data_IF_073658557334
#
_entry.id   IF_073658557334
#
_cell.length_a   1.000
_cell.length_b   1.000
_cell.length_c   1.000
_cell.angle_alpha   90.00
_cell.angle_beta   90.00
_cell.angle_gamma   90.00
#
_symmetry.space_group_name_H-M   'P 1'
#
loop_
_entity.id
_entity.type
_entity.pdbx_description
1 polymer ?
#
# COMPACT_ATOMS: atom_id res chain seq x y z
N UNK A 1 -21.01 -17.25 -13.72
CA UNK A 1 -19.46 -16.18 -14.56
C UNK A 1 -19.96 -14.81 -12.90
N UNK A 2 -18.58 -14.92 -12.33
CA UNK A 2 -18.49 -13.72 -11.57
C UNK A 2 -18.60 -12.14 -11.87
N UNK A 3 -18.85 -11.31 -11.35
CA UNK A 3 -18.48 -9.70 -12.08
C UNK A 3 -17.45 -9.38 -11.99
N UNK A 4 -16.22 -9.79 -11.36
CA UNK A 4 -14.78 -8.84 -11.47
C UNK A 4 -13.70 -10.45 -11.74
N UNK A 5 -14.16 -11.28 -10.82
CA UNK A 5 -13.38 -12.76 -10.85
C UNK A 5 -13.90 -13.98 -11.19
N UNK A 6 -13.50 -14.98 -11.98
CA UNK A 6 -13.62 -16.38 -12.45
C UNK A 6 -12.70 -17.44 -11.47
N UNK A 7 -12.86 -17.53 -9.91
CA UNK A 7 -12.47 -18.75 -9.35
C UNK A 7 -13.34 -20.01 -9.74
N UNK A 8 -12.30 -21.36 -10.79
CA UNK A 8 -12.99 -22.26 -10.80
C UNK A 8 -13.67 -23.02 -9.39
N UNK A 9 -12.45 -23.26 -8.81
CA UNK A 9 -12.54 -23.77 -7.01
C UNK A 9 -13.16 -22.67 -6.30
N UNK A 10 -14.26 -22.74 -5.46
CA UNK A 10 -14.30 -22.11 -4.42
C UNK A 10 -13.66 -22.85 -3.16
N UNK A 11 -12.31 -23.19 -3.08
CA UNK A 11 -11.28 -23.76 -2.50
C UNK A 11 -10.27 -22.58 -2.54
N UNK A 12 -10.50 -22.03 -3.73
CA UNK A 12 -9.28 -20.77 -3.68
C UNK A 12 -9.63 -19.53 -2.94
N UNK A 13 -11.24 -19.35 -2.60
CA UNK A 13 -11.78 -17.83 -1.57
C UNK A 13 -11.27 -18.86 -0.37
N UNK A 14 -11.34 -20.19 -0.03
CA UNK A 14 -10.90 -19.83 1.10
C UNK A 14 -9.35 -20.10 1.84
N UNK A 15 -8.28 -20.38 0.44
CA UNK A 15 -6.74 -19.85 0.47
C UNK A 15 -6.75 -18.25 0.58
N UNK A 16 -7.30 -17.66 -0.15
CA UNK A 16 -7.62 -16.02 -0.28
C UNK A 16 -7.74 -15.77 0.89
N UNK A 17 -9.01 -16.23 1.79
CA UNK A 17 -9.24 -16.07 3.51
C UNK A 17 -7.97 -16.34 4.80
N UNK A 18 -7.91 -17.43 3.91
CA UNK A 18 -6.43 -17.51 4.99
C UNK A 18 -5.00 -16.68 4.72
N UNK A 19 -4.77 -16.06 3.19
CA UNK A 19 -3.65 -14.97 2.80
C UNK A 19 -4.41 -13.84 3.86
N UNK A 20 -5.53 -13.19 3.88
CA UNK A 20 -5.78 -12.72 4.29
C UNK A 20 -5.49 -12.72 5.63
N UNK A 21 -6.13 -13.69 6.43
CA UNK A 21 -5.86 -13.53 8.13
C UNK A 21 -4.10 -13.86 8.15
N UNK A 22 -3.56 -14.27 7.59
CA UNK A 22 -1.88 -14.59 7.49
C UNK A 22 -1.24 -13.35 7.57
N UNK A 23 -1.48 -12.13 6.44
CA UNK A 23 -1.14 -10.98 6.18
C UNK A 23 -1.24 -10.61 7.58
N UNK A 24 -2.53 -10.46 8.34
CA UNK A 24 -2.81 -9.58 9.33
C UNK A 24 -2.34 -9.96 10.25
N UNK A 25 -1.88 -11.07 10.80
CA UNK A 25 -1.48 -11.95 11.63
C UNK A 25 0.33 -11.35 11.64
N UNK A 26 0.80 -11.68 10.66
CA UNK A 26 2.61 -11.55 10.56
C UNK A 26 2.68 -9.95 10.85
N UNK A 27 1.54 -8.95 10.04
CA UNK A 27 1.94 -7.18 10.30
C UNK A 27 1.55 -7.09 11.98
N UNK A 28 0.12 -7.74 12.24
CA UNK A 28 0.44 -7.53 13.78
C UNK A 28 1.72 -8.41 14.76
N UNK A 29 2.45 -9.11 14.28
CA UNK A 29 3.36 -9.58 14.90
C UNK A 29 4.91 -8.90 14.76
N UNK A 30 4.90 -8.55 13.47
CA UNK A 30 5.98 -7.47 13.00
C UNK A 30 6.04 -6.16 13.58
N UNK A 31 4.51 -5.98 14.07
CA UNK A 31 4.45 -4.45 14.65
C UNK A 31 4.20 -4.71 16.22
N UNK A 32 4.06 -5.51 16.90
CA UNK A 32 3.96 -5.19 17.89
C UNK A 32 5.55 -5.47 18.94
N UNK A 33 5.97 -6.20 18.34
CA UNK A 33 7.79 -7.11 18.75
C UNK A 33 8.64 -5.80 17.73
N UNK A 34 9.61 -5.12 18.34
CA UNK A 34 11.09 -4.47 17.71
C UNK A 34 11.84 -6.02 16.92
N UNK A 35 11.68 -6.95 18.15
CA UNK A 35 12.89 -7.95 17.04
C UNK A 35 12.41 -8.93 16.11
N UNK A 36 10.99 -8.98 16.19
CA UNK A 36 9.70 -9.62 15.01
C UNK A 36 9.99 -9.06 14.13
N UNK A 37 9.72 -7.02 14.02
CA UNK A 37 10.03 -6.34 12.83
C UNK A 37 11.34 -6.64 12.20
N UNK A 38 12.07 -6.28 12.62
CA UNK A 38 13.73 -6.42 12.57
C UNK A 38 14.12 -8.03 11.86
N UNK A 39 13.31 -9.14 12.13
CA UNK A 39 13.28 -10.45 11.98
C UNK A 39 12.80 -10.61 10.45
N UNK A 40 11.59 -9.91 10.26
CA UNK A 40 10.62 -9.82 9.02
C UNK A 40 10.88 -9.21 8.08
N UNK A 41 10.89 -7.69 8.52
CA UNK A 41 11.75 -7.17 7.07
C UNK A 41 13.19 -6.30 7.24
N UNK A 42 14.22 -6.91 7.72
CA UNK A 42 15.65 -7.12 7.30
C UNK A 42 16.19 -8.67 7.46
N UNK A 43 16.09 -9.36 8.29
CA UNK A 43 17.25 -10.76 8.38
C UNK A 43 16.33 -11.59 7.22
N UNK A 44 15.15 -12.12 7.10
CA UNK A 44 14.61 -12.73 6.28
C UNK A 44 14.44 -12.17 4.88
N UNK A 45 14.23 -10.70 4.46
CA UNK A 45 14.37 -10.42 2.98
C UNK A 45 15.92 -10.72 2.60
N UNK A 46 17.37 -10.41 3.55
CA UNK A 46 18.49 -10.38 3.66
C UNK A 46 19.03 -11.90 2.93
N UNK A 47 18.26 -12.72 4.02
CA UNK A 47 18.41 -14.20 3.21
C UNK A 47 17.87 -14.77 1.59
N UNK A 48 16.34 -13.86 1.59
CA UNK A 48 15.55 -14.67 0.10
C UNK A 48 16.19 -13.75 -0.38
N UNK A 49 16.91 -12.74 -0.11
CA UNK A 49 17.66 -12.33 -1.57
C UNK A 49 18.97 -12.79 -1.88
N UNK A 50 19.61 -13.39 -0.92
CA UNK A 50 21.28 -14.07 -1.29
C UNK A 50 20.80 -15.88 -1.94
N UNK A 51 19.77 -16.73 -0.92
CA UNK A 51 19.66 -18.02 -0.98
C UNK A 51 18.60 -18.08 -1.60
N UNK A 52 17.38 -17.22 -1.96
CA UNK A 52 16.05 -18.01 -2.71
C UNK A 52 16.12 -17.40 -4.38
N UNK A 53 15.60 -15.82 -3.76
CA UNK A 53 15.25 -15.51 -5.16
C UNK A 53 16.38 -15.17 -6.47
N UNK A 54 17.35 -15.04 -6.32
CA UNK A 54 17.95 -15.65 -7.09
C UNK A 54 17.68 -17.26 -8.26
N UNK A 55 16.92 -17.84 -7.52
CA UNK A 55 16.40 -18.90 -8.05
C UNK A 55 14.91 -18.76 -8.71
N UNK A 56 14.35 -18.40 -7.59
CA UNK A 56 13.14 -17.68 -7.82
C UNK A 56 12.54 -16.81 -8.31
N UNK A 57 12.91 -15.72 -8.58
CA UNK A 57 12.47 -14.83 -8.90
C UNK A 57 13.51 -13.95 -9.98
N UNK A 58 14.10 -14.36 -10.47
CA UNK A 58 15.38 -14.46 -11.63
C UNK A 58 14.75 -13.60 -12.87
N UNK A 59 15.77 -12.78 -12.97
CA UNK A 59 15.23 -11.67 -14.82
C UNK A 59 14.61 -12.87 -15.17
N UNK A 60 13.89 -12.57 -16.10
CA UNK A 60 13.24 -13.96 -17.08
C UNK A 60 12.17 -15.08 -16.77
N UNK A 61 12.01 -15.02 -15.50
CA UNK A 61 11.09 -16.21 -14.78
C UNK A 61 10.22 -16.52 -15.31
N UNK A 62 9.18 -17.62 -15.78
CA UNK A 62 8.23 -17.96 -16.41
C UNK A 62 6.79 -17.18 -15.48
N UNK A 63 6.87 -17.13 -14.86
CA UNK A 63 5.60 -16.88 -13.67
C UNK A 63 5.78 -15.15 -13.32
N UNK A 64 6.70 -14.13 -14.12
CA UNK A 64 6.79 -12.89 -14.28
C UNK A 64 7.30 -12.26 -12.57
N UNK A 65 7.33 -13.34 -12.12
CA UNK A 65 7.69 -12.02 -10.94
C UNK A 65 9.23 -11.69 -11.00
N UNK A 66 10.28 -11.98 -11.92
CA UNK A 66 11.72 -11.71 -11.61
C UNK A 66 11.93 -10.31 -12.27
N UNK A 67 10.61 -9.35 -12.74
CA UNK A 67 10.87 -7.72 -13.19
C UNK A 67 11.47 -6.94 -12.46
N UNK A 68 11.84 -5.89 -13.22
CA UNK A 68 12.80 -5.38 -12.25
C UNK A 68 11.93 -4.07 -11.32
N UNK A 69 10.39 -4.15 -12.04
CA UNK A 69 9.40 -3.45 -11.01
C UNK A 69 9.32 -4.51 -9.74
N UNK A 70 8.91 -5.76 -9.85
CA UNK A 70 8.65 -6.59 -8.31
C UNK A 70 10.12 -6.62 -7.51
N UNK A 71 11.18 -6.35 -8.20
CA UNK A 71 12.70 -5.57 -7.26
C UNK A 71 12.18 -4.45 -6.52
N UNK A 72 12.06 -3.19 -7.55
CA UNK A 72 12.12 -2.23 -7.11
C UNK A 72 11.09 -2.18 -6.09
N UNK A 73 9.93 -2.39 -6.28
CA UNK A 73 8.63 -2.61 -5.49
C UNK A 73 8.82 -3.12 -4.01
N UNK A 74 9.21 -4.27 -3.88
CA UNK A 74 10.03 -5.26 -2.60
C UNK A 74 10.83 -3.88 -1.72
N UNK A 75 11.88 -3.78 -2.46
CA UNK A 75 13.04 -3.02 -1.40
C UNK A 75 12.19 -1.68 -1.43
N UNK A 76 11.65 -0.73 -2.03
CA UNK A 76 10.29 0.29 -1.88
C UNK A 76 10.09 -0.15 -0.76
N UNK A 77 9.15 -1.02 -0.56
CA UNK A 77 7.92 -1.74 0.92
C UNK A 77 9.17 -2.21 1.92
N UNK A 78 10.09 -2.53 1.72
CA UNK A 78 11.18 -3.05 2.92
C UNK A 78 11.35 -1.81 3.60
N UNK A 79 11.83 -0.84 2.54
CA UNK A 79 12.74 0.80 3.36
C UNK A 79 11.48 1.69 3.92
N UNK A 80 10.06 1.46 3.49
CA UNK A 80 9.23 1.72 4.19
C UNK A 80 9.02 0.82 5.63
N UNK A 81 8.98 -0.12 5.65
CA UNK A 81 9.00 -0.92 6.92
C UNK A 81 10.37 -0.28 7.68
N UNK A 82 11.23 -0.23 6.97
CA UNK A 82 12.50 -0.12 8.33
C UNK A 82 12.59 0.85 8.55
N UNK A 83 11.98 2.07 7.51
CA UNK A 83 12.17 3.98 7.96
C UNK A 83 11.02 3.84 8.82
N UNK A 84 9.60 3.51 8.96
CA UNK A 84 8.99 3.37 9.61
C UNK A 84 9.35 3.12 11.54
N UNK A 85 9.91 1.78 11.67
CA UNK A 85 10.47 1.27 12.34
C UNK A 85 11.82 1.94 12.82
N UNK A 86 12.92 2.55 12.41
CA UNK A 86 13.82 3.74 12.54
C UNK A 86 12.96 4.95 13.07
N UNK A 87 12.03 5.10 12.73
CA UNK A 87 11.28 6.48 13.77
C UNK A 87 10.41 6.19 14.96
N UNK A 88 10.12 4.84 14.85
CA UNK A 88 9.31 4.37 16.20
C UNK A 88 10.69 4.27 17.31
N UNK A 89 11.66 3.64 17.44
CA UNK A 89 12.91 3.04 18.23
C UNK A 89 14.17 3.43 17.90
N UNK A 90 14.93 4.52 16.70
CA UNK A 90 16.27 5.48 16.94
C UNK A 90 16.01 6.36 18.01
N UNK A 91 16.40 6.18 18.71
CA UNK A 91 16.94 7.47 19.89
C UNK A 91 18.14 7.69 20.17
N UNK A 92 19.12 8.94 20.36
CA UNK A 92 20.01 8.97 20.77
C UNK A 92 20.33 10.35 22.08
N UNK A 93 21.12 9.92 22.23
CA UNK A 93 21.75 10.82 23.98
C UNK A 93 22.75 11.88 22.96
N UNK A 94 21.67 13.45 23.13
CA UNK A 94 22.62 14.13 22.95
C UNK A 94 23.90 14.80 23.70
N UNK A 95 24.50 15.87 23.24
CA UNK A 95 25.73 16.39 23.92
C UNK A 95 25.20 17.31 25.26
N UNK A 96 23.51 17.37 25.19
CA UNK A 96 22.94 18.13 25.86
C UNK A 96 22.37 16.95 27.20
N UNK A 97 22.82 16.00 27.43
CA UNK A 97 22.54 14.73 28.19
C UNK A 97 20.73 14.23 28.03
N UNK A 98 19.98 14.75 27.23
CA UNK A 98 18.41 14.57 26.87
C UNK A 98 18.65 13.56 26.19
N UNK A 99 17.56 12.32 25.72
CA UNK A 99 17.28 11.63 24.79
C UNK A 99 16.41 11.95 23.79
N UNK A 100 16.97 12.31 22.72
CA UNK A 100 16.25 12.81 21.04
C UNK A 100 16.08 12.07 20.39
N UNK A 101 14.99 11.81 19.74
CA UNK A 101 14.01 11.04 18.92
C UNK A 101 14.07 11.20 17.30
N UNK A 102 14.10 10.73 16.72
CA UNK A 102 14.08 10.63 15.13
C UNK A 102 12.75 11.02 15.06
N UNK A 103 11.53 11.13 14.89
CA UNK A 103 10.53 11.84 14.80
C UNK A 103 10.73 13.59 14.94
N UNK A 104 11.40 13.63 16.18
CA UNK A 104 11.70 15.23 16.50
C UNK A 104 12.03 16.10 15.28
N UNK A 105 12.83 15.21 14.06
CA UNK A 105 13.37 16.10 12.90
C UNK A 105 12.37 16.12 12.47
N UNK A 106 11.78 17.40 11.73
CA UNK A 106 11.09 17.38 10.78
C UNK A 106 11.66 16.95 9.07
N UNK A 107 12.59 16.90 8.86
CA UNK A 107 13.21 16.26 7.65
C UNK A 107 12.92 14.66 7.38
N UNK A 108 12.73 14.02 9.08
CA UNK A 108 12.76 12.30 9.19
C UNK A 108 11.06 12.45 9.12
N UNK A 109 10.47 13.23 9.57
CA UNK A 109 8.47 13.29 9.54
C UNK A 109 8.57 13.38 8.01
N UNK A 110 9.05 13.96 6.71
CA UNK A 110 8.67 14.17 5.89
C UNK A 110 8.99 12.96 4.94
N UNK A 111 9.40 11.41 5.81
CA UNK A 111 9.94 10.26 4.83
C UNK A 111 8.54 9.57 4.92
N UNK A 112 7.61 9.32 5.66
CA UNK A 112 6.25 8.65 5.44
C UNK A 112 5.80 9.22 4.44
N UNK A 113 5.48 10.44 4.39
CA UNK A 113 4.61 10.77 3.03
C UNK A 113 5.29 10.46 2.19
N UNK A 114 6.54 11.41 1.56
CA UNK A 114 7.72 11.22 0.62
C UNK A 114 7.61 9.37 0.42
N UNK A 115 7.83 8.30 1.17
CA UNK A 115 7.67 7.40 0.17
C UNK A 115 6.52 6.30 -0.13
N UNK A 116 5.22 7.14 0.67
CA UNK A 116 3.97 7.08 0.46
C UNK A 116 3.91 7.03 -1.45
N UNK A 117 4.21 8.57 -1.53
CA UNK A 117 3.86 9.72 -2.58
C UNK A 117 4.96 8.70 -4.08
N UNK A 118 5.95 8.14 -3.72
CA UNK A 118 6.94 7.51 -4.45
C UNK A 118 6.59 6.03 -5.16
N UNK A 119 5.62 5.42 -4.11
CA UNK A 119 5.10 4.24 -3.74
C UNK A 119 3.71 4.23 -4.93
N UNK A 120 3.10 5.68 -4.61
CA UNK A 120 1.69 5.56 -5.66
C UNK A 120 2.31 6.40 -7.17
N UNK A 121 3.18 7.08 -7.15
CA UNK A 121 4.05 7.59 -8.36
C UNK A 121 4.34 6.06 -9.61
N UNK A 122 5.25 5.19 -8.69
CA UNK A 122 5.49 4.02 -9.31
C UNK A 122 4.19 3.47 -10.12
N UNK A 123 2.78 3.34 -9.54
CA UNK A 123 2.11 1.89 -9.70
C UNK A 123 1.08 3.37 -10.88
N UNK A 124 1.16 4.50 -10.68
CA UNK A 124 0.71 5.88 -11.78
C UNK A 124 1.46 5.54 -13.18
N UNK A 125 3.09 5.19 -12.94
CA UNK A 125 3.81 5.16 -14.18
C UNK A 125 3.52 3.99 -15.15
N UNK A 126 3.28 2.64 -13.97
CA UNK A 126 2.86 1.33 -15.06
C UNK A 126 1.26 1.52 -15.18
N UNK A 127 0.73 2.16 -14.96
CA UNK A 127 -0.91 2.35 -15.34
C UNK A 127 -0.60 3.48 -17.03
N UNK A 128 0.31 4.22 -16.89
CA UNK A 128 0.50 4.88 -18.43
C UNK A 128 1.55 4.10 -19.07
N UNK A 129 2.35 3.22 -18.57
CA UNK A 129 2.97 2.49 -19.57
C UNK A 129 1.87 1.10 -19.89
N UNK A 130 1.08 0.53 -19.26
CA UNK A 130 -0.27 -0.26 -19.55
C UNK A 130 -0.38 0.24 -21.07
N UNK A 131 -1.22 1.29 -20.60
CA UNK A 131 -1.60 2.07 -21.60
C UNK A 131 -0.77 2.10 -23.07
N UNK A 132 0.52 2.72 -22.55
CA UNK A 132 1.19 2.90 -24.13
C UNK A 132 1.49 1.82 -24.75
N UNK A 133 1.31 0.46 -24.23
CA UNK A 133 1.51 -1.06 -25.10
C UNK A 133 0.84 -1.19 -25.97
N UNK A 134 -0.85 -0.44 -25.93
CA UNK A 134 -1.77 -0.59 -26.79
C UNK A 134 -2.50 -1.99 -27.06
N UNK A 135 -2.66 -2.77 -26.54
CA UNK A 135 -3.04 -4.07 -25.69
C UNK A 135 -4.29 -3.61 -25.58
N UNK A 136 -5.48 -3.68 -26.43
CA UNK A 136 -6.92 -3.08 -26.67
C UNK A 136 -7.54 -4.20 -26.50
N UNK A 137 -7.15 -5.58 -26.89
CA UNK A 137 -7.93 -6.74 -27.10
C UNK A 137 -7.13 -7.82 -25.64
N UNK A 138 -6.82 -7.03 -25.00
CA UNK A 138 -5.30 -8.33 -23.71
C UNK A 138 -4.16 -8.72 -24.68
N UNK A 139 -3.50 -8.66 -23.76
CA UNK A 139 -1.96 -9.51 -24.00
C UNK A 139 -1.48 -9.96 -22.40
N UNK A 140 -0.72 -10.69 -23.10
CA UNK A 140 0.61 -11.05 -22.37
C UNK A 140 1.57 -10.18 -21.76
N UNK A 141 2.31 -9.04 -20.89
CA UNK A 141 3.55 -8.78 -21.49
C UNK A 141 4.05 -9.28 -19.59
N UNK A 142 5.25 -9.26 -19.88
CA UNK A 142 6.17 -10.07 -18.64
C UNK A 142 5.69 -11.16 -18.04
N UNK A 143 4.94 -11.71 -18.57
CA UNK A 143 3.86 -13.25 -18.08
C UNK A 143 3.37 -12.72 -17.05
N UNK A 144 2.29 -11.17 -17.74
CA UNK A 144 1.65 -11.32 -16.47
C UNK A 144 0.26 -10.50 -17.84
N UNK A 145 -0.48 -11.14 -17.79
CA UNK A 145 -1.92 -10.34 -18.92
C UNK A 145 -2.71 -9.25 -18.19
N UNK A 146 -2.36 -8.20 -19.28
CA UNK A 146 -2.73 -7.12 -18.91
C UNK A 146 -3.72 -6.36 -20.20
N UNK A 147 -4.25 -5.39 -19.80
CA UNK A 147 -5.23 -4.93 -21.12
C UNK A 147 -5.13 -3.42 -21.20
N UNK A 148 -5.13 -2.82 -22.00
CA UNK A 148 -4.85 -1.47 -22.36
C UNK A 148 -6.36 -0.67 -22.52
N UNK A 149 -6.77 0.31 -22.03
CA UNK A 149 -7.54 1.20 -22.04
C UNK A 149 -8.19 2.63 -21.68
N UNK A 150 -8.89 3.47 -21.23
CA UNK A 150 -9.18 4.69 -21.04
C UNK A 150 -9.05 4.71 -19.57
N UNK A 151 -9.19 3.21 -19.18
CA UNK A 151 -9.46 2.98 -17.41
C UNK A 151 -7.85 3.03 -16.83
N UNK A 152 -7.13 2.85 -17.39
CA UNK A 152 -5.19 3.12 -17.35
C UNK A 152 -5.13 4.64 -17.31
N UNK A 153 -5.37 5.29 -17.93
CA UNK A 153 -5.70 6.76 -17.68
C UNK A 153 -6.51 7.26 -16.67
N UNK A 154 -7.58 6.66 -16.51
CA UNK A 154 -8.08 7.24 -15.65
C UNK A 154 -7.75 6.73 -14.08
N UNK A 155 -7.39 5.82 -13.93
CA UNK A 155 -6.46 5.45 -12.75
C UNK A 155 -4.91 6.07 -12.42
N UNK A 156 -4.57 6.33 -13.48
CA UNK A 156 -3.69 7.18 -13.43
C UNK A 156 -4.08 8.68 -12.90
N UNK A 157 -4.62 9.31 -13.54
CA UNK A 157 -5.16 10.32 -12.80
C UNK A 157 -5.81 10.28 -11.76
N UNK A 158 -6.11 9.40 -11.16
CA UNK A 158 -6.74 9.41 -9.58
C UNK A 158 -5.88 9.18 -8.83
N UNK A 159 -4.52 8.64 -9.40
CA UNK A 159 -3.25 8.04 -8.60
C UNK A 159 -2.35 9.78 -8.54
N UNK A 160 -2.79 10.65 -9.39
CA UNK A 160 -1.64 12.02 -9.56
C UNK A 160 -2.93 12.73 -8.22
N UNK A 161 -3.95 12.57 -8.29
CA UNK A 161 -4.89 13.52 -7.33
C UNK A 161 -4.78 12.97 -5.86
N UNK A 162 -4.26 11.21 -5.71
CA UNK A 162 -3.74 10.61 -4.71
C UNK A 162 -3.07 11.10 -3.74
N UNK A 163 -1.81 11.51 -4.69
CA UNK A 163 -0.56 12.35 -4.22
C UNK A 163 -0.90 13.41 -3.63
N UNK A 164 -1.33 14.35 -4.44
CA UNK A 164 -1.82 16.10 -4.60
C UNK A 164 -2.53 15.97 -2.86
N UNK A 165 -3.49 14.77 -2.73
CA UNK A 165 -4.10 14.88 -1.22
C UNK A 165 -3.57 14.05 -0.26
N UNK A 166 -2.43 14.02 -0.33
CA UNK A 166 -1.08 13.76 0.61
C UNK A 166 -1.23 15.12 1.45
N UNK A 167 -1.91 15.31 3.05
CA UNK A 167 -1.59 16.35 3.88
C UNK A 167 -1.39 15.60 5.26
N UNK A 168 -0.72 16.68 5.94
CA UNK A 168 -0.09 16.05 7.28
C UNK A 168 0.78 16.01 7.80
N UNK A 169 1.88 16.12 6.69
CA UNK A 169 3.59 16.22 6.38
C UNK A 169 3.77 16.19 7.59
N UNK A 170 3.87 17.07 9.04
CA UNK A 170 4.59 16.95 10.02
C UNK A 170 3.34 16.80 10.93
N UNK A 171 1.70 15.70 10.91
CA UNK A 171 0.97 15.82 11.99
C UNK A 171 1.74 14.15 12.53
N UNK A 172 2.62 13.41 11.90
CA UNK A 172 2.92 12.56 12.30
C UNK A 172 3.47 12.14 14.01
N UNK A 173 2.47 11.15 14.50
CA UNK A 173 2.76 10.97 15.87
C UNK A 173 3.10 9.55 16.13
N UNK A 174 3.85 9.52 17.72
CA UNK A 174 4.05 8.16 17.94
C UNK A 174 3.49 7.99 19.36
N UNK A 175 2.49 6.38 18.93
CA UNK A 175 1.45 6.35 20.15
C UNK A 175 2.52 5.95 21.58
N UNK A 176 1.63 6.36 22.38
CA UNK A 176 2.25 6.38 23.98
C UNK A 176 1.94 4.53 24.45
N UNK A 177 1.82 4.02 23.45
CA UNK A 177 1.83 2.58 23.76
C UNK A 177 3.09 1.53 23.79
N UNK A 178 3.07 0.30 24.54
CA UNK A 178 4.23 -0.38 24.23
C UNK A 178 4.43 -0.60 23.01
N UNK A 179 4.07 -0.67 21.48
CA UNK A 179 4.52 -0.48 20.61
C UNK A 179 4.80 0.22 19.81
N UNK A 180 4.59 1.75 20.74
CA UNK A 180 5.18 2.73 20.09
C UNK A 180 4.80 3.40 18.47
N UNK A 181 3.42 2.59 17.90
CA UNK A 181 2.80 2.85 16.47
C UNK A 181 3.54 4.27 15.99
N UNK A 182 3.52 4.34 14.82
CA UNK A 182 2.98 5.42 13.60
C UNK A 182 1.86 5.74 13.41
N UNK A 183 1.03 6.84 14.02
CA UNK A 183 0.45 6.98 13.82
C UNK A 183 0.37 8.57 13.02
N UNK A 184 -1.06 8.23 11.71
CA UNK A 184 -0.98 9.75 10.90
C UNK A 184 -2.60 10.15 11.46
N UNK A 185 -3.00 11.08 11.90
CA UNK A 185 -4.25 11.44 12.14
C UNK A 185 -4.74 12.13 10.93
N UNK A 186 -3.98 12.63 10.39
CA UNK A 186 -4.56 14.03 8.92
C UNK A 186 -4.66 12.73 7.80
N UNK A 187 -4.22 11.57 7.69
CA UNK A 187 -4.84 10.51 6.64
C UNK A 187 -6.74 9.94 7.34
N UNK A 188 -7.87 10.92 7.24
CA UNK A 188 -8.73 10.37 7.84
C UNK A 188 -9.21 8.97 6.55
N UNK A 189 -10.10 8.18 6.95
CA UNK A 189 -10.81 7.34 6.58
C UNK A 189 -11.52 7.78 5.18
N UNK A 190 -11.68 8.74 4.68
CA UNK A 190 -11.99 9.21 3.27
C UNK A 190 -11.04 8.98 2.28
N UNK A 191 -9.95 9.52 2.86
CA UNK A 191 -8.37 9.55 1.80
C UNK A 191 -8.33 8.09 2.02
N UNK A 192 -8.33 6.90 2.84
CA UNK A 192 -8.17 5.76 3.08
C UNK A 192 -8.70 5.03 1.57
N UNK A 193 -10.27 5.32 1.97
CA UNK A 193 -11.06 4.94 1.25
C UNK A 193 -10.83 5.40 -0.43
N UNK A 194 -10.76 5.69 -0.82
CA UNK A 194 -10.14 6.63 -2.27
C UNK A 194 -8.60 6.12 -2.42
N UNK A 195 -7.96 5.57 -1.60
CA UNK A 195 -6.51 5.44 -1.74
C UNK A 195 -7.35 3.91 -2.18
N UNK A 196 -7.96 2.91 -1.38
CA UNK A 196 -8.00 1.49 -1.62
C UNK A 196 -8.40 0.97 -2.66
N UNK A 197 -9.61 2.15 -3.07
CA UNK A 197 -10.62 2.12 -4.35
C UNK A 197 -9.59 2.68 -5.83
N UNK A 198 -8.28 3.19 -5.64
CA UNK A 198 -7.40 3.23 -6.64
C UNK A 198 -6.55 2.59 -6.75
N UNK A 199 -5.99 2.29 -5.84
CA UNK A 199 -5.20 0.86 -5.52
C UNK A 199 -5.69 -0.77 -6.10
N UNK A 200 -6.99 -0.91 -5.49
CA UNK A 200 -7.52 -2.03 -6.31
C UNK A 200 -7.70 -1.92 -7.79
N UNK A 201 -8.15 -0.19 -8.15
CA UNK A 201 -8.31 -0.25 -10.00
C UNK A 201 -6.86 -0.32 -10.33
N UNK A 202 -5.95 -0.27 -9.57
CA UNK A 202 -4.40 -0.48 -10.16
C UNK A 202 -3.77 -1.59 -10.28
N UNK A 203 -4.58 -2.55 -9.33
CA UNK A 203 -3.98 -4.05 -9.23
C UNK A 203 -4.78 -4.81 -10.38
N UNK A 204 -6.21 -4.37 -10.23
CA UNK A 204 -6.90 -4.71 -11.79
C UNK A 204 -6.51 -4.50 -13.06
N UNK A 205 -6.06 -3.52 -13.17
CA UNK A 205 -5.52 -3.25 -14.82
C UNK A 205 -4.11 -3.95 -14.88
N UNK A 206 -3.07 -3.58 -14.12
CA UNK A 206 -2.04 -3.66 -14.54
C UNK A 206 -1.23 -5.16 -14.18
N UNK A 207 -1.78 -5.63 -13.31
CA UNK A 207 -1.18 -7.35 -12.41
C UNK A 207 -2.71 -7.76 -12.47
N UNK A 208 -3.53 -8.10 -13.62
CA UNK A 208 -5.19 -8.63 -13.61
C UNK A 208 -4.95 -9.66 -12.77
N UNK A 209 -4.40 -10.78 -13.07
CA UNK A 209 -4.85 -11.94 -12.38
C UNK A 209 -4.45 -12.02 -11.23
N UNK A 210 -3.47 -11.45 -10.76
CA UNK A 210 -3.02 -11.13 -9.41
C UNK A 210 -4.25 -10.72 -8.40
N UNK A 211 -4.81 -9.42 -9.00
CA UNK A 211 -5.82 -8.49 -8.39
C UNK A 211 -6.61 -9.15 -7.11
N UNK A 212 -6.97 -10.47 -6.91
CA UNK A 212 -7.25 -10.78 -6.19
C UNK A 212 -7.02 -10.71 -4.82
N UNK A 213 -5.69 -11.26 -4.63
CA UNK A 213 -4.60 -11.03 -3.61
C UNK A 213 -3.98 -9.97 -3.39
N UNK A 214 -3.59 -9.33 -4.80
CA UNK A 214 -2.44 -8.27 -4.66
C UNK A 214 -3.46 -6.87 -4.54
N UNK A 215 -5.02 -6.96 -4.91
CA UNK A 215 -5.87 -5.66 -4.94
C UNK A 215 -6.84 -6.04 -3.40
N UNK A 216 -7.47 -7.22 -3.25
CA UNK A 216 -8.49 -7.17 -2.22
C UNK A 216 -7.88 -7.87 -1.01
N UNK A 217 -6.63 -9.17 -1.14
CA UNK A 217 -6.39 -9.40 0.26
C UNK A 217 -5.80 -8.45 1.07
N UNK A 218 -5.00 -7.95 0.04
CA UNK A 218 -3.60 -6.92 0.72
C UNK A 218 -3.96 -5.26 1.05
N UNK A 219 -5.61 -4.84 0.84
CA UNK A 219 -5.85 -3.76 1.02
C UNK A 219 -6.88 -3.97 2.23
N UNK A 220 -7.36 -5.01 1.92
CA UNK A 220 -8.39 -5.77 3.59
C UNK A 220 -7.03 -6.25 4.55
N UNK A 221 -6.27 -6.90 3.95
CA UNK A 221 -5.15 -7.33 5.32
C UNK A 221 -4.64 -5.58 6.04
N UNK A 222 -4.32 -4.32 5.60
CA UNK A 222 -3.99 -3.19 6.15
C UNK A 222 -5.52 -2.36 6.86
N UNK A 223 -6.28 -2.89 5.85
CA UNK A 223 -7.66 -1.14 6.09
C UNK A 223 -8.45 -1.87 7.54
N UNK A 224 -8.83 -3.46 7.35
CA UNK A 224 -9.20 -3.90 8.44
C UNK A 224 -8.64 -3.54 10.22
N UNK A 225 -7.44 -3.81 10.02
CA UNK A 225 -6.44 -3.95 11.75
C UNK A 225 -6.64 -1.80 11.57
N UNK A 226 -7.07 -1.48 10.34
CA UNK A 226 -7.03 0.30 10.97
C UNK A 226 -7.88 0.64 11.03
N UNK A 227 -9.37 -0.10 11.03
CA UNK A 227 -10.08 0.60 11.12
C UNK A 227 -10.65 -0.42 13.23
N UNK A 228 -10.20 -1.36 12.82
CA UNK A 228 -10.71 -2.37 14.02
C UNK A 228 -9.77 -2.20 15.11
N UNK A 229 -8.18 -2.78 15.26
CA UNK A 229 -7.17 -3.01 15.88
C UNK A 229 -6.88 -1.82 16.34
N UNK A 230 -6.11 -0.54 15.30
CA UNK A 230 -5.02 0.13 15.55
C UNK A 230 -5.60 1.62 14.64
N UNK A 231 -6.17 2.68 15.17
CA UNK A 231 -6.97 3.93 14.33
C UNK A 231 -5.61 4.61 13.79
N UNK A 232 -5.49 5.24 12.86
CA UNK A 232 -4.14 5.94 12.28
C UNK A 232 -3.13 5.72 11.90
N UNK A 233 -2.88 4.02 12.04
CA UNK A 233 -1.40 3.24 12.08
C UNK A 233 -1.56 2.50 10.84
N UNK A 234 -2.46 3.20 9.50
CA UNK A 234 -2.73 2.52 8.08
C UNK A 234 -1.82 2.50 7.49
N UNK A 235 -0.86 3.44 7.18
CA UNK A 235 0.89 3.29 6.81
C UNK A 235 1.33 2.02 7.09
N UNK A 236 1.64 2.20 8.33
CA UNK A 236 2.47 0.97 8.79
C UNK A 236 1.91 -0.32 8.48
N UNK A 237 0.57 -0.33 8.93
CA UNK A 237 0.03 -1.72 8.59
C UNK A 237 0.02 -1.68 7.11
N UNK A 238 0.06 -1.10 5.85
CA UNK A 238 0.15 -1.09 4.67
C UNK A 238 1.81 -1.64 4.17
N UNK A 239 2.79 -0.42 4.56
CA UNK A 239 3.95 -1.19 4.26
C UNK A 239 4.25 -2.25 4.45
N UNK A 240 3.62 -2.88 5.75
CA UNK A 240 4.32 -4.36 6.36
C UNK A 240 3.44 -5.31 4.97
N UNK A 241 2.27 -5.54 5.13
CA UNK A 241 1.58 -6.20 4.52
C UNK A 241 1.58 -6.30 3.20
N UNK A 242 2.39 -5.22 2.48
CA UNK A 242 2.77 -5.29 1.27
C UNK A 242 4.04 -5.91 1.01
N UNK A 243 5.14 -5.59 1.56
CA UNK A 243 6.27 -5.92 2.20
C UNK A 243 6.35 -7.85 2.03
N UNK A 244 5.64 -7.98 2.92
CA UNK A 244 5.09 -9.43 2.88
C UNK A 244 4.61 -9.95 1.72
N UNK A 245 3.84 -9.24 1.38
CA UNK A 245 3.44 -10.13 0.31
C UNK A 245 4.19 -10.36 -0.75
N UNK A 246 4.75 -9.01 -1.70
CA UNK A 246 5.71 -9.64 -2.54
C UNK A 246 6.65 -10.32 -1.91
N UNK A 247 7.43 -10.15 -0.22
CA UNK A 247 8.32 -11.01 -0.22
C UNK A 247 7.56 -12.43 -0.55
N UNK A 248 6.57 -12.93 -0.56
CA UNK A 248 5.57 -14.12 -0.47
C UNK A 248 6.27 -14.15 -2.19
N UNK A 249 5.43 -13.85 -2.70
CA UNK A 249 4.86 -13.92 -4.28
C UNK A 249 6.66 -13.86 -5.14
N UNK A 250 7.73 -13.02 -4.62
CA UNK A 250 8.79 -13.66 -5.22
C UNK A 250 9.70 -14.80 -4.77
N UNK A 251 8.98 -15.56 -3.40
CA UNK A 251 9.76 -16.80 -2.91
C UNK A 251 8.72 -17.93 -3.32
N UNK A 252 7.81 -18.07 -3.70
CA UNK A 252 6.47 -18.91 -4.28
C UNK A 252 5.89 -18.34 -5.24
N UNK A 253 6.76 -17.83 -6.91
CA UNK A 253 5.96 -17.11 -7.68
C UNK A 253 4.76 -17.68 -8.16
N UNK A 254 4.50 -19.24 -8.45
CA UNK A 254 3.63 -20.13 -9.24
C UNK A 254 2.37 -20.11 -8.29
N UNK A 255 1.98 -19.05 -6.86
CA UNK A 255 1.25 -19.11 -5.96
C UNK A 255 0.18 -18.57 -7.08
N UNK A 256 0.03 -17.28 -7.20
CA UNK A 256 -1.53 -16.60 -7.85
C UNK A 256 -1.01 -17.26 -9.51
N UNK A 257 -0.77 -17.77 -9.78
CA UNK A 257 -0.61 -18.16 -11.26
C UNK A 257 -1.37 -19.22 -11.35
N UNK A 258 -0.65 -20.74 -10.47
CA UNK A 258 -1.37 -22.12 -10.89
C UNK A 258 -1.36 -22.71 -9.26
N UNK A 259 -0.95 -21.91 -7.97
CA UNK A 259 -1.60 -23.36 -6.80
C UNK A 259 -2.46 -23.00 -6.55
N UNK A 260 -2.82 -21.25 -6.76
CA UNK A 260 -4.56 -20.62 -6.07
C UNK A 260 -4.72 -19.58 -7.47
N UNK A 261 -4.94 -19.80 -8.11
CA UNK A 261 -5.31 -19.10 -9.05
C UNK A 261 -7.09 -18.12 -9.56
N UNK A 262 -7.32 -17.25 -8.77
CA UNK A 262 -8.69 -16.58 -8.88
C UNK A 262 -8.55 -15.39 -10.10
N UNK A 263 -8.54 -15.71 -11.70
CA UNK A 263 -8.43 -15.18 -12.48
C UNK A 263 -9.18 -13.51 -12.31
N UNK A 264 -9.04 -12.71 -13.31
CA UNK A 264 -10.40 -11.44 -13.48
C UNK A 264 -11.01 -12.57 -14.51
N UNK A 265 -12.60 -11.32 -14.95
CA UNK A 265 -13.33 -11.88 -15.72
C UNK A 265 -12.87 -11.14 -17.08
N UNK A 266 -11.84 -10.62 -17.12
CA UNK A 266 -10.83 -9.72 -18.18
C UNK A 266 -11.84 -8.99 -19.24
N UNK A 267 -13.08 -8.70 -18.29
CA UNK A 267 -14.32 -7.77 -19.09
C UNK A 267 -14.34 -6.29 -19.08
N UNK A 268 -14.15 -5.64 -20.19
CA UNK A 268 -13.14 -4.23 -20.51
C UNK A 268 -14.63 -3.37 -19.78
N UNK A 269 -15.65 -3.85 -19.67
CA UNK A 269 -17.03 -2.89 -18.99
C UNK A 269 -16.14 -2.85 -17.12
N UNK A 270 -15.63 -3.85 -16.73
CA UNK A 270 -15.29 -3.81 -15.21
C UNK A 270 -14.05 -3.31 -15.04
N UNK A 271 -13.04 -3.26 -15.90
CA UNK A 271 -11.88 -2.48 -15.54
C UNK A 271 -12.44 -1.39 -15.77
N UNK A 272 -13.36 -0.53 -16.59
CA UNK A 272 -13.52 0.68 -16.71
C UNK A 272 -14.28 1.14 -15.31
N UNK A 273 -15.56 0.25 -14.93
CA UNK A 273 -16.21 0.52 -14.19
C UNK A 273 -15.68 0.84 -12.50
N UNK A 274 -14.44 -0.49 -12.23
CA UNK A 274 -13.80 -0.14 -11.02
C UNK A 274 -12.64 1.14 -11.18
N UNK A 275 -11.97 1.56 -12.59
CA UNK A 275 -11.48 3.04 -12.62
C UNK A 275 -12.04 3.96 -12.47
N UNK A 276 -13.46 4.22 -13.03
CA UNK A 276 -14.40 5.57 -12.86
C UNK A 276 -14.61 5.41 -11.50
N UNK A 277 -15.37 4.41 -10.35
CA UNK A 277 -15.52 4.44 -9.21
C UNK A 277 -14.33 4.94 -8.76
N UNK A 278 -12.72 4.75 -9.01
CA UNK A 278 -11.61 4.73 -7.88
C UNK A 278 -11.04 6.41 -8.42
N UNK A 279 -11.46 7.26 -9.48
CA UNK A 279 -11.81 8.43 -10.08
C UNK A 279 -12.94 9.26 -9.47
N UNK A 280 -14.03 8.94 -9.45
CA UNK A 280 -14.72 9.90 -8.67
C UNK A 280 -14.65 9.65 -6.98
N UNK A 281 -14.09 8.63 -6.55
CA UNK A 281 -14.04 8.87 -5.24
C UNK A 281 -12.93 9.62 -4.67
N UNK A 282 -12.06 9.42 -5.72
CA UNK A 282 -10.57 10.74 -5.64
C UNK A 282 -10.42 11.91 -5.82
N UNK A 283 -11.62 12.66 -6.80
CA UNK A 283 -12.01 13.38 -7.28
C UNK A 283 -12.79 13.87 -5.95
N UNK A 284 -13.72 13.39 -5.09
CA UNK A 284 -14.46 13.78 -4.43
C UNK A 284 -13.50 14.11 -3.33
N UNK A 285 -12.57 13.73 -2.97
CA UNK A 285 -11.93 13.67 -1.54
C UNK A 285 -11.27 14.64 -2.34
N UNK A 286 -10.13 15.07 -3.04
CA UNK A 286 -10.07 16.49 -3.50
C UNK A 286 -10.37 17.72 -3.44
N UNK A 287 -11.95 17.73 -3.90
CA UNK A 287 -12.98 18.71 -4.02
C UNK A 287 -13.29 19.06 -2.44
N UNK A 288 -13.29 17.86 -1.90
CA UNK A 288 -13.61 18.31 -0.24
C UNK A 288 -12.74 18.88 0.29
N UNK A 289 -11.30 18.35 0.05
CA UNK A 289 -9.85 18.55 0.60
C UNK A 289 -9.39 20.11 0.04
N UNK A 290 -9.93 20.73 -1.08
CA UNK A 290 -10.11 22.31 -1.46
C UNK A 290 -10.52 22.99 -1.13
N UNK A 291 -12.11 22.62 -0.72
CA UNK A 291 -12.80 23.17 -0.14
C UNK A 291 -12.75 23.57 1.05
N UNK A 292 -12.12 22.78 1.59
CA UNK A 292 -11.68 23.14 2.96
C UNK A 292 -10.33 24.08 3.74
N UNK A 293 -9.46 23.63 2.45
CA UNK A 293 -8.73 24.51 2.64
C UNK A 293 -8.29 25.70 2.30
N UNK A 294 -9.33 26.25 1.67
CA UNK A 294 -9.91 27.22 0.87
C UNK A 294 -11.19 28.59 1.70
N UNK A 295 -12.35 27.83 2.58
CA UNK A 295 -12.82 28.01 3.60
C UNK A 295 -12.10 28.13 4.98
N UNK A 296 -10.97 27.62 5.21
CA UNK A 296 -10.73 27.42 6.30
C UNK A 296 -8.99 28.28 6.14
N UNK A 297 -8.93 28.92 5.02
CA UNK A 297 -7.54 29.18 5.29
C UNK A 297 -6.46 28.42 5.34
N UNK A 298 -6.42 27.14 5.91
CA UNK A 298 -5.36 26.40 6.15
C UNK A 298 -4.35 26.19 5.22
N UNK A 299 -2.58 25.96 5.47
CA UNK A 299 -1.60 25.62 4.74
C UNK A 299 -1.14 24.18 4.75
N UNK A 300 -1.74 23.39 3.77
CA UNK A 300 -1.09 22.20 3.83
C UNK A 300 0.06 21.75 4.56
N UNK A 301 0.91 22.57 4.08
CA UNK A 301 2.30 22.03 4.65
C UNK A 301 3.21 22.25 6.13
N UNK A 302 1.71 23.42 6.76
CA UNK A 302 1.98 23.69 7.78
C UNK A 302 0.59 23.32 8.86
N UNK A 303 -0.16 23.45 8.62
CA UNK A 303 -0.98 23.47 9.17
C UNK A 303 -1.74 21.81 9.10
N UNK A 304 -2.29 21.19 9.98
CA UNK A 304 -3.62 20.12 10.43
C UNK A 304 -4.67 20.05 9.70
N UNK A 305 -4.72 19.81 8.42
CA UNK A 305 -5.81 20.23 7.82
C UNK A 305 -7.97 19.54 8.34
N UNK A 306 -7.18 18.02 9.06
CA UNK A 306 -8.64 17.25 10.03
C UNK A 306 -9.02 17.71 11.15
N UNK A 307 -8.18 18.66 12.03
CA UNK A 307 -8.46 18.85 13.55
C UNK A 307 -9.20 18.76 14.32
N UNK A 308 -9.98 19.63 13.28
CA UNK A 308 -11.68 19.80 13.71
C UNK A 308 -12.60 18.84 13.43
N UNK A 309 -12.18 17.53 13.04
CA UNK A 309 -13.32 16.36 12.67
C UNK A 309 -12.82 15.39 13.67
N UNK A 310 -14.19 14.98 14.21
CA UNK A 310 -14.20 13.69 15.00
C UNK A 310 -13.21 12.77 14.82
N UNK A 311 -13.07 12.40 13.56
CA UNK A 311 -12.18 11.19 13.17
C UNK A 311 -10.89 11.35 13.50
N UNK A 312 -10.15 12.99 13.22
CA UNK A 312 -9.56 12.99 13.72
C UNK A 312 -9.33 13.25 15.04
N UNK A 313 -9.86 13.74 15.79
CA UNK A 313 -9.79 13.66 17.65
C UNK A 313 -9.85 12.51 18.02
N UNK A 314 -10.57 11.62 17.23
CA UNK A 314 -10.86 10.16 17.58
C UNK A 314 -9.51 9.22 18.01
N UNK A 315 -8.44 9.39 16.80
CA UNK A 315 -7.44 8.71 16.30
C UNK A 315 -6.11 9.41 17.40
N UNK A 316 -6.70 10.94 17.73
CA UNK A 316 -5.31 11.54 18.40
C UNK A 316 -5.60 10.45 20.51
N UNK A 317 -7.08 10.98 20.26
CA UNK A 317 -7.62 10.49 22.11
C UNK A 317 -7.43 8.91 22.15
N UNK A 318 -7.31 8.17 21.28
CA UNK A 318 -6.79 6.77 21.21
C UNK A 318 -5.56 5.99 21.30
N UNK A 319 -4.75 7.17 21.07
CA UNK A 319 -3.10 7.27 20.79
C UNK A 319 -2.11 8.20 21.74
N UNK A 320 -2.70 8.44 22.83
CA UNK A 320 -2.02 9.56 23.30
C UNK A 320 -2.20 8.96 25.04
#
# INVERSE_FOLDING_TARGET
MGILYQAEDPLYWAIWLFVLFALMAFNELGRVRLWCGVVLFAIVPLALTVFVWPTTAAPGNEYGTGTWFNWVKTYSALAGCLGFMALRFVKWRGKDGRTHHLYEKRWALCFPPLILAVNIAEAVVRDFQVFGFGLWQGGVVENLWTMSGPWNIMNGIAGILNIVTICGWFGIIISKDKSKDMIWPDMIWAWIIAYDLWNFAYTYNCISDHSAYAGLALLLACTIPTFFIKKGAWLQHRAQTLALWIMFVMTVPQFADVLAPIPTTHNPTAFFVVSLLALVANVAVAVYQFGKIRRNKLNPLKDELYADTKAYRNVLEENE
#
